data_IF_754891243278
#
_entry.id   IF_754891243278
#
_cell.length_a   1.000
_cell.length_b   1.000
_cell.length_c   1.000
_cell.angle_alpha   90.00
_cell.angle_beta   90.00
_cell.angle_gamma   90.00
#
_symmetry.space_group_name_H-M   'P 1'
#
loop_
_entity.id
_entity.type
_entity.pdbx_description
1 polymer ?
#
# COMPACT_ATOMS: atom_id res chain seq x y z
N UNK A 1 -32.66 -15.80 -2.92
CA UNK A 1 -31.44 -15.62 -1.54
C UNK A 1 -30.57 -14.37 -1.46
N UNK A 2 -30.91 -13.21 -0.85
CA UNK A 2 -29.75 -12.37 -0.53
C UNK A 2 -27.92 -13.51 -0.59
N UNK A 3 -27.14 -12.61 -1.39
CA UNK A 3 -26.05 -12.94 -1.15
C UNK A 3 -25.13 -12.56 -0.22
N UNK A 4 -24.14 -12.95 0.71
CA UNK A 4 -23.28 -12.67 1.44
C UNK A 4 -21.50 -12.26 1.03
N UNK A 5 -21.28 -11.10 1.25
CA UNK A 5 -19.88 -10.89 1.09
C UNK A 5 -19.15 -10.97 2.23
N UNK A 6 -17.83 -12.21 1.84
CA UNK A 6 -17.02 -12.56 3.13
C UNK A 6 -15.50 -11.72 2.97
N UNK A 7 -14.71 -10.89 3.77
CA UNK A 7 -13.36 -10.42 3.63
C UNK A 7 -12.48 -11.46 3.61
N UNK A 8 -11.53 -11.50 2.61
CA UNK A 8 -10.28 -13.16 3.29
C UNK A 8 -9.27 -12.04 3.55
N UNK A 9 -9.13 -10.70 3.27
CA UNK A 9 -7.89 -10.18 3.37
C UNK A 9 -7.59 -9.66 5.17
N UNK A 10 -6.29 -9.60 5.47
CA UNK A 10 -5.59 -9.20 6.61
C UNK A 10 -5.54 -7.87 6.54
N UNK A 11 -4.90 -6.45 7.72
CA UNK A 11 -4.93 -5.44 7.41
C UNK A 11 -3.15 -5.36 7.26
N UNK A 12 -3.20 -4.51 6.49
CA UNK A 12 -1.71 -3.86 6.52
C UNK A 12 -1.45 -2.62 7.88
N UNK A 13 -0.46 -2.96 8.85
CA UNK A 13 -0.12 -2.27 9.79
C UNK A 13 1.34 -2.46 10.34
N UNK A 14 1.47 -1.97 10.92
CA UNK A 14 2.91 -2.36 11.56
C UNK A 14 3.18 -2.65 12.76
N UNK A 15 2.33 -3.02 13.60
CA UNK A 15 2.44 -3.76 14.71
C UNK A 15 2.43 -5.14 14.68
N UNK A 16 1.76 -5.58 13.90
CA UNK A 16 1.42 -6.95 13.63
C UNK A 16 2.25 -7.82 12.55
N UNK A 17 3.02 -8.57 13.32
CA UNK A 17 4.34 -9.27 12.18
C UNK A 17 3.53 -10.30 11.51
N UNK A 18 3.29 -10.68 10.37
CA UNK A 18 2.46 -10.25 9.40
C UNK A 18 3.70 -11.26 7.93
N UNK A 19 4.66 -10.94 8.15
CA UNK A 19 5.55 -11.17 7.56
C UNK A 19 7.27 -11.04 8.22
N UNK A 20 7.89 -11.36 7.46
CA UNK A 20 9.53 -11.44 8.33
C UNK A 20 10.16 -10.15 8.44
N UNK A 21 10.62 -10.15 9.38
CA UNK A 21 10.97 -8.48 10.26
C UNK A 21 11.60 -7.91 8.63
N UNK A 22 12.31 -7.99 8.69
CA UNK A 22 13.65 -7.23 7.25
C UNK A 22 12.71 -7.00 6.07
N UNK A 23 11.82 -7.74 5.72
CA UNK A 23 10.48 -7.05 4.92
C UNK A 23 9.16 -6.76 5.62
N UNK A 24 9.30 -6.25 6.42
CA UNK A 24 7.59 -5.73 7.00
C UNK A 24 7.09 -4.93 6.59
N UNK A 25 5.90 -4.88 5.88
CA UNK A 25 5.56 -2.97 5.21
C UNK A 25 5.65 -2.27 6.49
N UNK A 26 5.88 -0.92 5.87
CA UNK A 26 5.78 0.39 6.68
C UNK A 26 4.88 1.45 6.43
N UNK A 27 3.95 1.59 7.16
CA UNK A 27 3.07 2.78 7.23
C UNK A 27 3.65 4.07 8.29
N UNK A 28 3.72 5.15 7.36
CA UNK A 28 4.46 6.74 7.97
C UNK A 28 2.82 6.81 8.24
N UNK A 29 2.32 7.42 9.26
CA UNK A 29 1.18 8.29 9.80
C UNK A 29 2.12 9.95 9.48
N UNK A 30 0.57 10.82 8.95
CA UNK A 30 0.88 12.21 9.08
C UNK A 30 -0.55 12.24 9.63
N UNK A 31 -0.43 12.94 10.72
CA UNK A 31 -1.56 13.57 11.71
C UNK A 31 -2.33 14.88 11.10
N UNK A 32 -3.62 15.24 11.29
CA UNK A 32 -4.08 16.66 11.85
C UNK A 32 -3.48 17.58 11.96
N UNK A 33 -2.20 17.54 12.96
CA UNK A 33 -1.24 18.69 13.88
C UNK A 33 -0.21 18.76 12.89
N UNK A 34 0.61 18.01 12.08
CA UNK A 34 1.31 17.69 11.51
C UNK A 34 1.72 18.00 10.36
N UNK A 35 0.48 18.21 9.31
CA UNK A 35 0.27 18.47 7.64
C UNK A 35 0.28 19.59 7.48
N UNK A 36 -0.19 20.81 8.25
CA UNK A 36 0.15 22.10 7.90
C UNK A 36 0.60 22.34 6.54
N UNK A 37 2.23 22.01 6.93
CA UNK A 37 3.22 22.27 6.30
C UNK A 37 2.97 21.70 4.78
N UNK A 38 2.46 20.77 4.69
CA UNK A 38 1.66 19.95 3.06
C UNK A 38 1.03 20.79 2.65
N UNK A 39 0.14 21.35 3.42
CA UNK A 39 -0.85 22.49 2.28
C UNK A 39 -0.49 23.69 2.20
N UNK A 40 0.17 24.47 3.14
CA UNK A 40 0.31 25.81 2.88
C UNK A 40 0.96 26.26 1.43
N UNK A 41 1.82 24.91 0.80
CA UNK A 41 2.45 25.37 -0.80
C UNK A 41 1.20 24.97 -1.36
N UNK A 42 0.37 24.48 -1.42
CA UNK A 42 -0.81 24.49 -2.66
C UNK A 42 -1.48 26.42 -2.34
N UNK A 43 -1.47 26.86 -1.01
CA UNK A 43 -2.52 28.23 -0.98
C UNK A 43 -0.99 29.34 -0.18
N UNK A 44 -0.84 30.56 -1.54
CA UNK A 44 0.03 31.14 -0.99
C UNK A 44 -0.83 31.68 0.19
N UNK A 45 -0.11 32.37 1.49
CA UNK A 45 -0.78 33.15 2.42
C UNK A 45 -1.80 32.46 3.26
N UNK A 46 -2.24 30.96 3.18
CA UNK A 46 -2.77 30.29 3.75
C UNK A 46 -2.09 30.34 5.27
N UNK A 47 -2.66 30.41 6.53
CA UNK A 47 -2.88 30.34 7.90
C UNK A 47 -3.12 29.07 8.67
N UNK A 48 -2.20 28.77 9.41
CA UNK A 48 -2.82 27.48 9.92
C UNK A 48 -4.52 27.95 10.71
N UNK A 49 -4.71 29.20 10.98
CA UNK A 49 -5.73 29.16 11.89
C UNK A 49 -6.79 29.79 10.84
N UNK A 50 -6.95 29.83 9.14
CA UNK A 50 -7.18 29.94 8.11
C UNK A 50 -8.14 28.28 7.76
N UNK A 51 -7.57 27.30 8.70
CA UNK A 51 -8.16 26.00 8.67
C UNK A 51 -9.06 25.60 9.77
N UNK A 52 -10.42 25.40 8.99
CA UNK A 52 -11.58 23.99 9.98
C UNK A 52 -10.49 23.68 11.60
N UNK A 53 -10.58 24.49 12.70
CA UNK A 53 -9.76 23.74 13.84
C UNK A 53 -8.40 23.99 13.82
N UNK A 54 -7.70 24.72 12.57
CA UNK A 54 -6.30 24.73 12.24
C UNK A 54 -5.45 23.54 11.83
N UNK A 55 -6.48 22.41 11.25
CA UNK A 55 -5.98 21.31 10.94
C UNK A 55 -5.57 20.73 9.75
N UNK A 56 -5.03 20.22 9.75
CA UNK A 56 -4.46 19.70 8.14
C UNK A 56 -4.97 18.10 7.63
N UNK A 57 -4.66 17.83 6.91
CA UNK A 57 -5.19 16.25 6.23
C UNK A 57 -4.60 15.23 7.29
N UNK A 58 -5.49 14.34 7.92
CA UNK A 58 -4.25 13.01 7.86
C UNK A 58 -4.22 11.68 6.59
N UNK A 59 -3.24 11.44 6.36
CA UNK A 59 -2.84 10.95 5.82
C UNK A 59 -1.70 9.75 5.64
N UNK A 60 -1.65 8.72 4.73
CA UNK A 60 -0.35 7.58 5.29
C UNK A 60 0.21 7.43 4.02
N UNK A 61 1.77 7.23 3.88
CA UNK A 61 2.71 6.54 3.27
C UNK A 61 3.06 5.22 3.47
N UNK A 62 2.61 4.04 2.51
CA UNK A 62 2.72 2.94 2.52
C UNK A 62 3.99 2.46 1.86
N UNK A 63 4.94 2.08 2.74
CA UNK A 63 5.79 1.30 1.80
C UNK A 63 5.99 -0.48 1.71
N UNK A 64 5.77 -1.04 0.70
CA UNK A 64 5.77 -2.41 0.77
C UNK A 64 6.19 -3.35 -0.20
N UNK A 65 6.42 -4.38 -0.29
CA UNK A 65 6.95 -5.35 -1.25
C UNK A 65 5.36 -5.66 -1.52
N UNK A 66 5.29 -6.46 -3.14
CA UNK A 66 4.43 -6.95 -3.78
C UNK A 66 4.16 -8.31 -2.99
N UNK A 67 5.11 -9.00 -1.77
CA UNK A 67 4.80 -10.01 -1.27
C UNK A 67 4.08 -9.66 0.67
N UNK A 68 3.64 -8.36 1.00
CA UNK A 68 3.03 -8.32 1.98
C UNK A 68 1.75 -8.19 2.45
N UNK A 69 1.62 -9.00 3.25
CA UNK A 69 0.17 -9.07 3.56
C UNK A 69 -0.84 -10.31 3.20
N UNK A 70 -2.04 -10.18 2.59
CA UNK A 70 -2.92 -11.17 1.50
C UNK A 70 -2.55 -10.50 0.00
N UNK A 71 -1.74 -11.31 -0.76
CA UNK A 71 -1.31 -10.77 -1.88
C UNK A 71 -1.41 -11.86 -2.69
N UNK A 72 -1.16 -11.82 -4.27
CA UNK A 72 -1.52 -12.72 -4.76
C UNK A 72 0.25 -12.87 -5.90
N UNK A 73 0.81 -14.10 -6.07
CA UNK A 73 1.98 -14.24 -6.94
C UNK A 73 1.68 -14.27 -8.49
N UNK A 74 2.64 -13.55 -9.10
CA UNK A 74 2.81 -13.55 -10.55
C UNK A 74 3.58 -15.03 -10.77
N UNK A 75 3.22 -15.27 -12.32
CA UNK A 75 4.58 -16.70 -12.68
C UNK A 75 6.10 -15.74 -12.63
N UNK A 76 5.89 -14.62 -12.73
CA UNK A 76 7.15 -14.29 -12.87
C UNK A 76 8.10 -14.00 -11.23
N UNK A 77 7.11 -14.58 -9.90
CA UNK A 77 7.90 -14.61 -8.68
C UNK A 77 8.80 -15.84 -9.01
N UNK A 78 7.76 -16.67 -9.75
CA UNK A 78 9.10 -18.48 -9.54
C UNK A 78 10.12 -18.32 -10.63
N UNK A 79 9.67 -17.81 -11.72
CA UNK A 79 10.62 -17.86 -12.48
C UNK A 79 10.84 -16.79 -14.23
N UNK A 80 11.79 -16.51 -14.38
CA UNK A 80 11.97 -15.82 -15.48
C UNK A 80 11.10 -16.05 -16.56
N UNK A 81 10.20 -17.44 -17.01
CA UNK A 81 10.00 -18.06 -18.30
C UNK A 81 9.25 -19.05 -17.41
N UNK A 82 7.92 -18.79 -18.40
CA UNK A 82 7.10 -19.90 -18.07
C UNK A 82 6.51 -21.11 -19.34
N UNK A 83 5.76 -21.96 -19.43
CA UNK A 83 5.24 -22.98 -20.42
C UNK A 83 5.52 -24.01 -21.05
N UNK A 84 6.86 -24.15 -20.64
CA UNK A 84 8.40 -25.20 -20.84
C UNK A 84 7.69 -26.21 -21.17
N UNK A 85 6.53 -27.12 -19.92
CA UNK A 85 6.32 -28.13 -20.22
C UNK A 85 4.96 -28.42 -21.23
N UNK A 86 4.20 -27.35 -22.15
CA UNK A 86 3.41 -27.28 -22.76
C UNK A 86 4.18 -26.81 -24.09
N UNK A 87 5.62 -27.39 -24.89
CA UNK A 87 6.06 -27.51 -25.40
C UNK A 87 6.54 -26.18 -26.10
N UNK A 88 6.44 -24.88 -25.78
CA UNK A 88 7.01 -23.46 -26.19
C UNK A 88 7.66 -23.01 -24.54
N UNK A 89 8.77 -22.05 -24.79
CA UNK A 89 9.13 -21.57 -23.82
C UNK A 89 8.27 -20.00 -23.91
N UNK A 90 7.66 -19.02 -22.64
CA UNK A 90 7.93 -17.69 -22.87
C UNK A 90 7.99 -16.81 -21.67
N UNK A 91 8.22 -15.68 -22.02
CA UNK A 91 8.63 -14.71 -20.55
C UNK A 91 7.50 -14.74 -19.62
N UNK A 92 8.24 -14.71 -18.40
CA UNK A 92 6.58 -14.97 -17.05
C UNK A 92 6.41 -13.44 -17.45
N UNK A 93 5.12 -13.54 -16.95
CA UNK A 93 4.20 -12.22 -17.12
C UNK A 93 4.67 -11.67 -15.78
N UNK A 94 4.31 -10.36 -15.44
CA UNK A 94 4.25 -9.58 -13.67
C UNK A 94 2.59 -8.72 -13.83
N UNK A 95 1.74 -8.60 -12.49
CA UNK A 95 0.76 -7.67 -12.65
C UNK A 95 1.19 -6.28 -13.40
N UNK A 96 0.42 -5.60 -14.04
CA UNK A 96 0.50 -4.95 -14.84
C UNK A 96 -0.70 -4.04 -14.62
#
# INVERSE_FOLDING_TARGET
>A
MPRTFVDLSIFLENDVLSDPPAFAPKIEYFTHENTFEQIEPFFPGLKKEDLPDGEGWAVETVALSTHNGTHLDAPYHFHSTMNKALGHQEKSIAIH
#
